data_IF_015368108475
#
_entry.id   IF_015368108475
#
_cell.length_a   1.000
_cell.length_b   1.000
_cell.length_c   1.000
_cell.angle_alpha   90.00
_cell.angle_beta   90.00
_cell.angle_gamma   90.00
#
_symmetry.space_group_name_H-M   'P 1'
#
loop_
_entity.id
_entity.type
_entity.pdbx_description
1 polymer ?
#
# COMPACT_ATOMS: atom_id res chain seq x y z
N UNK A 1 6.19 24.06 -11.07
CA UNK A 1 5.82 22.58 -9.68
C UNK A 1 3.75 22.46 -10.16
N UNK A 2 4.06 20.96 -10.69
CA UNK A 2 2.43 20.85 -10.62
C UNK A 2 2.23 20.94 -8.98
N UNK A 3 0.92 20.55 -9.22
CA UNK A 3 0.33 20.42 -7.62
C UNK A 3 0.51 19.01 -7.27
N UNK A 4 0.91 18.12 -8.11
CA UNK A 4 1.19 17.06 -7.63
C UNK A 4 2.74 16.95 -6.70
N UNK A 5 3.78 17.80 -7.70
CA UNK A 5 5.33 17.93 -6.89
C UNK A 5 4.84 18.61 -5.51
N UNK A 6 4.14 19.93 -5.59
CA UNK A 6 3.82 20.40 -4.27
C UNK A 6 3.30 19.52 -3.32
N UNK A 7 2.33 18.26 -3.51
CA UNK A 7 2.13 17.88 -2.87
C UNK A 7 2.91 16.47 -1.99
N UNK A 8 3.96 16.00 -2.80
CA UNK A 8 4.81 14.99 -2.42
C UNK A 8 5.67 16.13 -1.65
N UNK A 9 6.57 17.14 -2.22
CA UNK A 9 7.06 18.22 -1.16
C UNK A 9 6.21 18.42 0.35
N UNK A 10 5.29 18.37 0.17
CA UNK A 10 4.59 18.06 1.40
C UNK A 10 4.40 17.44 2.53
N UNK A 11 4.58 16.53 2.12
CA UNK A 11 4.49 14.66 2.43
C UNK A 11 6.51 14.75 3.03
N UNK A 12 7.07 14.90 2.16
CA UNK A 12 8.83 14.89 2.53
C UNK A 12 9.19 15.96 4.05
N UNK A 13 8.24 17.37 3.91
CA UNK A 13 8.61 18.18 4.55
C UNK A 13 7.86 18.38 6.03
N UNK A 14 6.80 17.20 6.37
CA UNK A 14 5.89 16.81 6.88
C UNK A 14 6.42 16.56 8.25
N UNK A 15 6.00 16.67 9.40
CA UNK A 15 6.69 16.92 10.63
C UNK A 15 5.92 15.41 10.91
N UNK A 16 6.90 14.69 11.66
CA UNK A 16 6.72 13.28 12.13
C UNK A 16 5.15 13.16 12.74
N UNK A 17 4.87 13.82 13.37
CA UNK A 17 3.77 13.54 14.49
C UNK A 17 2.70 13.71 13.87
N UNK A 18 3.00 14.69 12.84
CA UNK A 18 1.33 14.88 11.76
C UNK A 18 1.69 14.03 10.29
N UNK A 19 2.89 13.32 10.26
CA UNK A 19 2.80 12.27 9.38
C UNK A 19 1.93 11.37 9.75
N UNK A 20 2.44 10.69 10.86
CA UNK A 20 1.76 9.54 11.94
C UNK A 20 0.02 9.99 12.45
N UNK A 21 -0.20 10.85 12.45
CA UNK A 21 -1.69 11.07 12.57
C UNK A 21 -2.26 10.81 10.90
N UNK A 22 -1.82 11.53 9.86
CA UNK A 22 -2.98 11.65 8.84
C UNK A 22 -2.26 10.42 8.55
N UNK A 23 -1.77 9.44 8.66
CA UNK A 23 -1.23 8.35 8.30
C UNK A 23 -2.51 7.14 8.82
N UNK A 24 -2.45 7.27 10.27
CA UNK A 24 -3.72 6.46 11.01
C UNK A 24 -4.88 7.03 10.83
N UNK A 25 -5.37 8.13 10.22
CA UNK A 25 -6.40 8.55 10.51
C UNK A 25 -7.25 7.65 8.69
N UNK A 26 -5.93 7.84 7.66
CA UNK A 26 -6.20 7.52 6.20
C UNK A 26 -6.48 6.07 6.38
N UNK A 27 -5.93 5.27 7.62
CA UNK A 27 -5.87 3.92 7.65
C UNK A 27 -7.23 3.21 8.38
N UNK A 28 -7.48 4.27 9.23
CA UNK A 28 -8.79 3.79 9.92
C UNK A 28 -10.20 3.91 8.61
N UNK A 29 -10.47 5.11 8.40
CA UNK A 29 -10.85 5.39 6.95
C UNK A 29 -11.08 4.11 6.12
N UNK A 30 -9.80 3.73 5.56
CA UNK A 30 -9.70 2.60 4.59
C UNK A 30 -10.40 1.42 5.57
N UNK A 31 -9.50 0.48 6.36
CA UNK A 31 -10.13 -0.59 7.10
C UNK A 31 -11.73 -0.01 7.19
N UNK A 32 -12.32 0.89 7.55
CA UNK A 32 -13.56 0.75 8.40
C UNK A 32 -14.52 0.71 6.77
N UNK A 33 -14.37 1.37 5.49
CA UNK A 33 -14.67 0.96 4.22
C UNK A 33 -14.57 -0.45 3.88
N UNK A 34 -13.27 -0.74 3.50
CA UNK A 34 -13.17 -2.06 3.21
C UNK A 34 -13.70 -3.15 4.01
N UNK A 35 -14.43 -3.18 5.85
CA UNK A 35 -14.52 -4.29 6.45
C UNK A 35 -16.35 -4.17 6.09
N UNK A 36 -17.10 -2.67 5.54
CA UNK A 36 -18.11 -2.61 5.26
C UNK A 36 -18.43 -3.09 3.50
N UNK A 37 -17.20 -3.39 3.16
CA UNK A 37 -17.39 -4.38 1.79
C UNK A 37 -17.53 -5.48 1.77
N UNK A 38 -17.00 -6.06 2.80
CA UNK A 38 -16.80 -7.89 3.42
C UNK A 38 -17.80 -8.79 3.71
N UNK A 39 -17.78 -9.60 3.66
CA UNK A 39 -19.55 -10.40 4.10
C UNK A 39 -19.60 -10.83 5.02
N UNK A 40 -18.32 -10.90 5.82
CA UNK A 40 -18.15 -10.87 7.21
C UNK A 40 -17.52 -10.16 7.97
N UNK A 41 -17.05 -8.83 8.36
CA UNK A 41 -16.93 -7.41 8.04
C UNK A 41 -15.26 -7.86 8.80
N UNK A 42 -15.15 -8.84 8.87
CA UNK A 42 -13.45 -9.41 9.82
C UNK A 42 -12.59 -9.36 8.62
N UNK A 43 -12.45 -9.50 7.31
CA UNK A 43 -12.03 -9.50 6.12
C UNK A 43 -11.31 -8.01 6.19
N UNK A 44 -11.85 -6.83 6.18
CA UNK A 44 -11.42 -5.78 6.27
C UNK A 44 -10.03 -5.30 6.71
N UNK A 45 -9.53 -5.36 7.36
CA UNK A 45 -7.91 -5.54 8.11
C UNK A 45 -7.05 -6.43 7.29
N UNK A 46 -7.33 -7.69 7.11
CA UNK A 46 -6.58 -8.73 6.26
C UNK A 46 -6.23 -7.76 5.47
N UNK A 47 -7.32 -7.69 4.51
CA UNK A 47 -6.81 -7.02 3.42
C UNK A 47 -6.34 -5.62 3.19
N UNK A 48 -6.57 -4.70 4.41
CA UNK A 48 -5.79 -3.83 4.64
C UNK A 48 -4.29 -3.87 4.50
N UNK A 49 -3.71 -4.79 5.60
CA UNK A 49 -2.36 -5.18 6.04
C UNK A 49 -2.27 -5.96 4.68
N UNK A 50 -2.57 -6.55 3.82
CA UNK A 50 -2.17 -7.48 2.86
C UNK A 50 -2.06 -5.84 1.39
N UNK A 51 -3.06 -5.22 1.06
CA UNK A 51 -2.68 -3.94 0.60
C UNK A 51 -1.01 -3.06 1.36
N UNK A 52 -1.08 -2.72 2.37
CA UNK A 52 -0.22 -2.01 2.60
C UNK A 52 1.28 -3.03 2.71
N UNK A 53 1.23 -4.27 2.67
CA UNK A 53 2.57 -5.27 2.36
C UNK A 53 2.85 -4.70 0.65
N UNK A 54 1.87 -4.83 -0.24
CA UNK A 54 2.52 -4.61 -1.54
C UNK A 54 2.83 -3.49 -1.41
N UNK A 55 2.21 -2.18 -1.22
CA UNK A 55 2.62 -0.41 -1.43
C UNK A 55 3.88 -0.84 -0.50
N UNK A 56 4.31 -0.88 0.52
CA UNK A 56 5.73 -1.06 0.57
C UNK A 56 6.76 -1.82 0.15
N UNK A 57 6.51 -3.02 -0.60
CA UNK A 57 7.19 -3.73 -1.47
C UNK A 57 7.20 -2.99 -2.84
N UNK A 58 6.93 -2.14 -3.32
CA UNK A 58 6.48 -1.42 -4.47
C UNK A 58 8.03 -1.24 -5.00
N UNK A 59 8.57 -0.86 -4.34
CA UNK A 59 10.32 -0.34 -4.47
C UNK A 59 11.03 -1.47 -4.40
N UNK A 60 10.92 -2.48 -3.94
CA UNK A 60 11.65 -3.91 -3.61
C UNK A 60 12.36 -4.36 -2.78
N UNK A 61 13.11 -3.12 -1.50
CA UNK A 61 13.49 -2.79 -0.28
C UNK A 61 12.56 -2.76 0.66
N UNK A 62 13.09 -3.34 1.59
CA UNK A 62 12.41 -2.78 2.83
C UNK A 62 13.38 -1.54 4.12
N UNK A 63 13.06 -0.57 4.04
CA UNK A 63 14.03 0.51 4.88
C UNK A 63 13.40 0.19 6.76
N UNK A 64 14.07 0.80 7.66
CA UNK A 64 13.79 0.50 8.84
C UNK A 64 12.60 1.77 9.46
N UNK A 65 12.24 2.39 8.63
CA UNK A 65 10.91 3.12 8.92
C UNK A 65 9.86 2.23 8.46
N UNK A 66 9.83 1.91 6.92
CA UNK A 66 8.56 0.59 6.91
C UNK A 66 8.48 -0.83 7.35
N UNK A 67 10.01 -0.91 7.42
CA UNK A 67 9.70 -2.18 8.69
C UNK A 67 9.29 -1.75 10.27
N UNK A 68 9.13 -0.31 10.55
CA UNK A 68 8.26 -0.37 11.81
C UNK A 68 6.88 0.05 11.61
N UNK A 69 6.23 0.21 10.12
CA UNK A 69 5.07 0.24 9.09
C UNK A 69 4.60 -1.63 9.41
N UNK A 70 4.97 -2.42 9.01
CA UNK A 70 5.12 -3.70 8.69
C UNK A 70 5.39 -4.50 10.24
N UNK A 71 5.96 -4.10 11.24
CA UNK A 71 6.32 -5.02 12.30
C UNK A 71 5.07 -5.17 13.01
N UNK A 72 3.72 -4.92 13.22
CA UNK A 72 2.87 -5.95 13.85
C UNK A 72 1.98 -7.13 12.12
N UNK A 73 2.44 -6.68 11.45
CA UNK A 73 2.33 -7.96 10.18
C UNK A 73 3.63 -8.79 10.31
N UNK A 74 4.78 -8.64 10.56
CA UNK A 74 5.75 -9.81 10.91
C UNK A 74 5.75 -10.19 11.90
N UNK A 75 5.50 -9.91 13.05
CA UNK A 75 5.24 -10.15 14.60
C UNK A 75 4.07 -11.23 14.60
N UNK A 76 2.81 -11.20 13.64
CA UNK A 76 1.87 -11.56 13.40
C UNK A 76 2.43 -13.02 12.34
N UNK A 77 2.78 -13.05 11.47
CA UNK A 77 3.42 -13.81 11.21
C UNK A 77 4.76 -14.68 11.23
N UNK A 78 5.08 -14.46 12.16
CA UNK A 78 6.51 -14.84 12.74
C UNK A 78 6.14 -15.52 14.34
N UNK A 79 5.03 -15.19 14.90
CA UNK A 79 4.53 -15.29 16.36
C UNK A 79 5.38 -15.37 16.93
N UNK A 80 6.59 -14.07 16.75
CA UNK A 80 7.24 -13.65 18.02
C UNK A 80 7.56 -11.97 17.58
N UNK A 81 8.47 -11.33 18.66
CA UNK A 81 8.63 -9.95 18.38
C UNK A 81 9.40 -10.25 17.30
N UNK A 82 9.32 -9.46 16.14
CA UNK A 82 10.39 -9.45 15.22
C UNK A 82 11.67 -8.51 15.47
N UNK A 83 12.83 -8.47 14.95
CA UNK A 83 13.74 -7.53 14.70
C UNK A 83 13.62 -7.10 13.26
N UNK A 84 14.50 -5.89 13.26
CA UNK A 84 14.47 -5.77 11.45
C UNK A 84 15.45 -6.44 10.95
N UNK A 85 16.44 -7.52 11.36
CA UNK A 85 16.46 -8.69 10.31
C UNK A 85 15.82 -9.55 10.13
N UNK A 86 15.10 -9.81 11.06
CA UNK A 86 14.16 -11.22 11.01
C UNK A 86 12.83 -10.45 10.02
N UNK A 87 12.88 -8.81 9.72
CA UNK A 87 11.90 -8.55 8.76
C UNK A 87 11.79 -8.37 7.42
N UNK A 88 13.45 -8.27 7.21
CA UNK A 88 14.19 -8.62 6.16
C UNK A 88 14.31 -9.42 5.12
N UNK A 89 14.62 -10.60 6.28
CA UNK A 89 14.33 -11.99 5.84
C UNK A 89 13.27 -12.81 5.40
N UNK A 90 12.28 -12.46 6.55
CA UNK A 90 10.60 -12.82 5.61
C UNK A 90 10.46 -11.62 4.69
N UNK A 91 10.65 -10.80 4.23
CA UNK A 91 10.18 -10.11 3.67
C UNK A 91 11.00 -10.95 1.90
N UNK A 92 12.43 -10.83 2.31
CA UNK A 92 13.11 -11.66 0.69
C UNK A 92 12.48 -12.79 1.12
N UNK A 93 12.16 -14.09 1.95
CA UNK A 93 11.38 -15.24 1.72
C UNK A 93 10.04 -15.35 0.95
N UNK A 94 9.35 -13.93 1.21
CA UNK A 94 8.39 -13.93 0.84
C UNK A 94 8.00 -13.74 -0.91
N UNK A 95 9.32 -13.10 -1.15
CA UNK A 95 9.53 -12.58 -2.55
C UNK A 95 9.17 -11.21 -2.80
N UNK A 96 9.20 -10.65 -1.52
CA UNK A 96 8.72 -9.01 -1.59
C UNK A 96 9.45 -8.20 -2.54
N UNK A 97 11.10 -8.71 -2.47
CA UNK A 97 11.92 -7.66 -3.03
C UNK A 97 11.76 -7.64 -4.53
N UNK A 98 10.78 -8.29 -5.12
CA UNK A 98 10.37 -8.03 -6.65
C UNK A 98 9.44 -7.49 -7.23
N UNK A 99 9.43 -5.66 -6.92
CA UNK A 99 8.77 -4.76 -7.22
C UNK A 99 7.68 -4.91 -8.03
N UNK A 100 8.03 -5.03 -9.36
CA UNK A 100 7.17 -5.20 -10.27
C UNK A 100 5.63 -6.16 -10.40
N UNK A 101 5.67 -6.99 -9.63
CA UNK A 101 4.51 -7.80 -9.04
C UNK A 101 3.79 -7.32 -8.51
N UNK A 102 4.44 -6.36 -7.02
CA UNK A 102 3.10 -6.11 -6.00
C UNK A 102 2.91 -4.50 -6.76
N UNK A 103 3.46 -3.85 -7.41
CA UNK A 103 3.17 -3.08 -8.68
C UNK A 103 1.71 -2.86 -9.21
N UNK A 104 1.59 -4.10 -9.21
CA UNK A 104 0.44 -4.49 -10.27
C UNK A 104 -0.32 -5.01 -9.39
N UNK A 105 -0.09 -5.32 -8.16
CA UNK A 105 -1.16 -5.77 -7.25
C UNK A 105 -1.92 -4.47 -6.50
N UNK A 106 -1.24 -3.71 -6.44
CA UNK A 106 -1.25 -2.16 -5.67
C UNK A 106 -2.63 -1.79 -6.69
N UNK A 107 -2.33 -1.20 -8.04
CA UNK A 107 -2.65 -0.59 -9.19
C UNK A 107 -3.98 -1.45 -9.43
N UNK A 108 -4.15 -2.81 -9.69
CA UNK A 108 -5.58 -3.22 -9.61
C UNK A 108 -5.97 -3.25 -8.43
N UNK A 109 -5.67 -3.17 -7.32
CA UNK A 109 -6.49 -3.37 -5.82
C UNK A 109 -7.12 -1.18 -5.93
N UNK A 110 -6.32 -0.71 -6.03
CA UNK A 110 -6.63 0.74 -5.67
C UNK A 110 -7.37 0.49 -7.27
N UNK A 111 -7.54 0.30 -8.43
CA UNK A 111 -8.69 0.23 -9.03
C UNK A 111 -10.17 -0.36 -8.64
N UNK A 112 -9.70 -1.51 -8.16
CA UNK A 112 -11.22 -2.53 -8.01
C UNK A 112 -11.60 -1.27 -6.45
N UNK A 113 -11.00 -0.90 -5.83
CA UNK A 113 -11.63 0.15 -4.73
C UNK A 113 -12.18 1.17 -5.33
N UNK A 114 -12.15 1.48 -6.42
CA UNK A 114 -12.02 2.91 -6.86
C UNK A 114 -13.59 3.01 -7.87
N UNK A 115 -14.07 1.85 -7.84
CA UNK A 115 -15.29 1.14 -9.05
C UNK A 115 -16.26 0.80 -7.63
N UNK A 116 -15.71 0.91 -6.58
CA UNK A 116 -16.91 0.47 -5.57
C UNK A 116 -16.91 2.13 -4.75
N UNK A 117 -15.71 2.54 -4.68
CA UNK A 117 -15.91 4.41 -4.14
C UNK A 117 -14.57 5.21 -4.52
N UNK A 118 -14.78 5.87 -5.12
CA UNK A 118 -13.75 6.69 -5.57
C UNK A 118 -12.87 7.64 -4.52
N UNK A 119 -13.17 7.75 -3.07
CA UNK A 119 -12.80 8.15 -2.03
C UNK A 119 -12.35 7.72 -1.37
N UNK A 120 -12.82 5.80 -1.56
CA UNK A 120 -11.42 4.87 -1.09
C UNK A 120 -10.65 4.32 -1.72
N UNK A 121 -10.57 5.16 -3.11
CA UNK A 121 -9.23 5.31 -4.24
C UNK A 121 -8.61 6.61 -3.85
N UNK A 122 -9.07 7.63 -3.64
CA UNK A 122 -7.81 8.74 -3.17
C UNK A 122 -7.71 8.74 -1.67
N UNK A 123 -7.83 7.86 -0.79
CA UNK A 123 -7.44 7.24 0.32
C UNK A 123 -6.58 6.37 0.45
N UNK A 124 -6.65 5.14 -0.24
CA UNK A 124 -5.61 4.57 -0.77
C UNK A 124 -4.52 4.63 -1.15
N UNK A 125 -4.86 5.61 -2.58
CA UNK A 125 -3.50 6.39 -3.28
C UNK A 125 -2.72 7.51 -2.11
N UNK A 126 -3.02 8.08 -1.70
CA UNK A 126 -2.55 8.92 -0.36
C UNK A 126 -2.13 7.86 0.90
N UNK A 127 -2.04 6.55 0.71
CA UNK A 127 -1.23 6.07 1.79
C UNK A 127 -0.29 5.36 1.31
N UNK A 128 -0.61 4.90 -0.06
CA UNK A 128 0.79 4.74 -1.10
C UNK A 128 1.47 5.93 -1.02
N UNK A 129 1.61 7.01 -1.24
CA UNK A 129 1.92 7.88 -1.43
C UNK A 129 3.08 8.57 0.00
N UNK A 130 1.78 8.48 1.22
CA UNK A 130 2.49 8.62 2.79
C UNK A 130 3.73 7.21 3.08
N UNK A 131 3.10 6.46 2.50
CA UNK A 131 4.61 4.72 2.36
C UNK A 131 5.92 5.35 1.82
N UNK A 132 5.69 5.71 0.43
CA UNK A 132 6.59 6.01 -0.29
C UNK A 132 7.59 7.42 0.78
N UNK A 133 6.93 8.23 1.13
CA UNK A 133 7.17 9.78 1.65
C UNK A 133 7.90 9.03 3.24
N UNK A 134 7.88 7.51 3.75
CA UNK A 134 7.85 8.00 5.33
C UNK A 134 9.19 7.95 5.37
N UNK A 135 10.73 7.83 4.39
CA UNK A 135 12.03 8.16 4.88
C UNK A 135 12.15 9.51 4.12
N UNK A 136 11.19 10.44 3.62
CA UNK A 136 11.82 11.87 3.98
C UNK A 136 12.25 11.89 2.13
N UNK A 137 11.83 11.19 1.42
CA UNK A 137 12.15 11.33 0.08
C UNK A 137 11.31 10.98 -0.88
N UNK A 138 10.57 11.68 -1.61
CA UNK A 138 9.87 10.37 -2.87
C UNK A 138 10.70 10.86 -4.29
N UNK A 139 11.01 9.54 -4.41
CA UNK A 139 11.78 9.20 -5.55
C UNK A 139 10.95 9.76 -7.11
N UNK A 140 11.62 9.46 -7.76
CA UNK A 140 10.87 10.09 -9.41
C UNK A 140 10.16 9.10 -9.83
N UNK A 141 10.87 7.53 -9.55
CA UNK A 141 10.10 6.10 -9.90
C UNK A 141 8.85 6.11 -9.06
N UNK A 142 9.05 6.23 -7.63
CA UNK A 142 7.66 6.12 -7.05
C UNK A 142 6.56 7.63 -7.00
N UNK A 143 7.07 8.41 -7.83
CA UNK A 143 6.21 9.95 -8.31
C UNK A 143 5.76 9.14 -8.96
N UNK A 144 6.26 8.74 -10.42
CA UNK A 144 5.56 8.11 -11.89
C UNK A 144 4.79 7.13 -11.11
N UNK A 145 5.10 6.06 -10.39
CA UNK A 145 3.96 5.05 -9.93
C UNK A 145 2.90 5.37 -9.28
N UNK A 146 2.42 6.68 -8.28
CA UNK A 146 1.38 6.68 -7.89
C UNK A 146 0.68 8.08 -8.85
N UNK A 147 1.74 8.63 -9.95
CA UNK A 147 0.56 8.95 -10.49
C UNK A 147 0.13 8.00 -11.73
N UNK A 148 0.48 6.52 -12.01
CA UNK A 148 -0.05 6.04 -12.80
C UNK A 148 -1.70 5.50 -11.67
N UNK A 149 -1.57 5.45 -10.35
CA UNK A 149 -2.80 4.63 -9.45
C UNK A 149 -3.94 6.13 -9.72
N UNK A 150 -3.24 6.83 -9.94
CA UNK A 150 -4.26 7.87 -10.26
C UNK A 150 -4.84 8.01 -11.67
N UNK A 151 -4.50 7.57 -12.55
CA UNK A 151 -4.86 7.66 -13.74
C UNK A 151 -5.74 6.27 -13.64
N UNK A 152 -7.04 6.55 -14.53
CA UNK A 152 -8.64 5.81 -14.34
C UNK A 152 -8.02 4.58 -15.14
N UNK A 153 -8.51 3.72 -15.20
CA UNK A 153 -8.04 2.03 -15.69
C UNK A 153 -8.40 2.29 -17.20
N UNK A 154 -7.63 2.04 -18.20
CA UNK A 154 -7.92 1.61 -19.52
C UNK A 154 -8.12 -0.29 -19.28
N UNK A 155 -9.08 -0.58 -18.82
CA UNK A 155 -9.63 -1.94 -18.63
C UNK A 155 -9.32 -2.36 -20.73
N UNK A 156 -8.98 -3.25 -20.97
CA UNK A 156 -9.23 -4.14 -22.72
C UNK A 156 -9.77 -5.14 -22.00
N UNK A 157 -10.19 -5.59 -20.42
CA UNK A 157 -10.01 -6.98 -19.58
C UNK A 157 -10.67 -7.27 -18.54
N UNK A 158 -11.93 -7.33 -18.46
CA UNK A 158 -12.72 -7.44 -17.43
C UNK A 158 -11.60 -7.80 -16.03
N UNK A 159 -11.94 -7.16 -14.68
CA UNK A 159 -10.92 -7.24 -13.81
C UNK A 159 -11.49 -8.74 -12.82
N UNK A 160 -12.66 -9.12 -12.91
CA UNK A 160 -13.03 -10.61 -12.63
C UNK A 160 -12.15 -11.55 -13.43
N UNK A 161 -11.88 -11.64 -14.44
CA UNK A 161 -11.05 -12.63 -15.09
C UNK A 161 -9.67 -12.96 -14.37
N UNK A 162 -9.07 -11.51 -14.46
CA UNK A 162 -7.56 -11.10 -13.42
C UNK A 162 -7.89 -11.63 -12.07
N UNK A 163 -8.68 -11.71 -11.52
CA UNK A 163 -9.21 -11.92 -10.02
C UNK A 163 -8.74 -13.55 -10.35
N UNK A 164 -9.48 -14.35 -10.67
CA UNK A 164 -10.06 -15.50 -11.08
C UNK A 164 -8.45 -16.36 -11.06
N UNK A 165 -8.01 -15.94 -12.57
CA UNK A 165 -6.61 -16.14 -12.74
C UNK A 165 -5.73 -16.17 -11.52
N UNK A 166 -5.71 -15.35 -10.80
CA UNK A 166 -4.78 -15.04 -9.00
C UNK A 166 -5.04 -16.11 -8.42
N UNK A 167 -6.57 -16.08 -8.22
CA UNK A 167 -6.81 -16.89 -6.96
C UNK A 167 -6.13 -18.40 -7.35
N UNK A 168 -6.76 -18.53 -8.72
CA UNK A 168 -6.96 -20.32 -8.92
C UNK A 168 -5.11 -20.47 -9.07
N UNK A 169 -4.43 -19.80 -8.92
CA UNK A 169 -2.56 -20.14 -9.01
C UNK A 169 -2.35 -20.18 -7.35
N UNK A 170 -2.38 -19.33 -6.32
CA UNK A 170 -2.50 -19.69 -5.04
C UNK A 170 -2.46 -21.01 -4.21
#
# INVERSE_FOLDING_TARGET
MSSFDTLCKNIEEMDPDKFAQLFNEKSVAVISKLSSLTADGKDGVSIYMEFILASVSADGKLSPNEYLLLKPVFDRMAEKDTSYEDGVAIFNAMGLNKPGAYQKVVDLMADIFGMVDEDLKDDIILICLLVCGIDGEITEDEKKWIKQLIEPLQLEIDPMEYINGFLDKA
#
